data_IF_154337030633
#
_entry.id   IF_154337030633
#
_cell.length_a   1.000
_cell.length_b   1.000
_cell.length_c   1.000
_cell.angle_alpha   90.00
_cell.angle_beta   90.00
_cell.angle_gamma   90.00
#
_symmetry.space_group_name_H-M   'P 1'
#
loop_
_entity.id
_entity.type
_entity.pdbx_description
1 polymer ?
#
# COMPACT_ATOMS: atom_id res chain seq x y z
N UNK A 1 -32.86 -15.92 30.63
CA UNK A 1 -32.18 -14.86 30.33
C UNK A 1 -30.56 -15.16 31.42
N UNK A 2 -29.49 -15.59 29.97
CA UNK A 2 -28.31 -15.74 30.45
C UNK A 2 -27.73 -14.34 29.62
N UNK A 3 -27.00 -13.56 29.80
CA UNK A 3 -26.38 -12.03 29.38
C UNK A 3 -25.27 -12.87 28.69
N UNK A 4 -25.14 -12.57 27.28
CA UNK A 4 -24.03 -12.31 26.84
C UNK A 4 -23.30 -11.11 26.61
N UNK A 5 -22.44 -11.32 27.19
CA UNK A 5 -20.85 -9.95 27.43
C UNK A 5 -20.30 -10.24 25.90
N UNK A 6 -21.26 -9.04 25.23
CA UNK A 6 -19.86 -8.64 24.04
C UNK A 6 -18.41 -8.61 24.14
N UNK A 7 -18.05 -8.94 23.39
CA UNK A 7 -16.27 -8.46 23.17
C UNK A 7 -16.62 -7.45 22.15
N UNK A 8 -16.50 -5.99 23.11
CA UNK A 8 -16.18 -5.04 22.37
C UNK A 8 -14.33 -5.29 21.89
N UNK A 9 -14.36 -5.19 20.43
CA UNK A 9 -13.69 -4.60 19.39
C UNK A 9 -13.42 -3.44 19.53
N UNK A 10 -11.77 -2.89 20.04
CA UNK A 10 -11.65 -1.67 20.17
C UNK A 10 -12.50 -1.12 18.54
N UNK A 11 -13.19 0.21 18.48
CA UNK A 11 -13.17 1.18 17.20
C UNK A 11 -12.14 1.16 16.85
N UNK A 12 -12.66 0.62 15.64
CA UNK A 12 -11.24 1.47 14.52
C UNK A 12 -11.24 2.64 14.61
N UNK A 13 -9.92 3.35 14.33
CA UNK A 13 -9.97 4.79 14.97
C UNK A 13 -10.84 5.70 13.53
N UNK A 14 -10.94 6.75 13.75
CA UNK A 14 -11.29 7.75 12.33
C UNK A 14 -10.27 7.63 11.55
N UNK A 15 -10.76 7.66 10.18
CA UNK A 15 -9.79 7.81 8.87
C UNK A 15 -9.19 9.08 9.10
N UNK A 16 -8.17 9.70 9.37
CA UNK A 16 -7.20 10.66 8.94
C UNK A 16 -7.51 10.89 7.67
N UNK A 17 -8.02 12.89 7.54
CA UNK A 17 -7.89 13.42 6.41
C UNK A 17 -6.89 13.08 5.36
N UNK A 18 -7.43 12.74 4.14
CA UNK A 18 -6.01 12.44 2.93
C UNK A 18 -4.78 13.60 3.22
N UNK A 19 -4.00 12.84 3.51
CA UNK A 19 -2.92 13.71 3.65
C UNK A 19 -2.20 14.10 1.90
N UNK A 20 -2.73 15.12 1.33
CA UNK A 20 -2.33 15.56 0.06
C UNK A 20 -0.71 15.23 -0.19
N UNK A 21 -0.47 14.13 -0.59
CA UNK A 21 0.96 13.57 -0.81
C UNK A 21 1.16 14.33 -2.53
N UNK A 22 1.26 16.16 -2.13
CA UNK A 22 1.07 16.46 -4.09
C UNK A 22 2.55 15.82 -4.52
N UNK A 23 2.60 14.66 -5.54
CA UNK A 23 3.19 14.00 -6.19
C UNK A 23 4.46 15.13 -7.37
N UNK A 24 5.12 15.85 -6.72
CA UNK A 24 5.63 16.32 -7.70
C UNK A 24 6.84 16.13 -8.29
N UNK A 25 6.31 14.80 -9.50
CA UNK A 25 7.56 14.91 -10.25
C UNK A 25 8.90 15.42 -10.55
N UNK A 26 9.91 14.88 -9.68
CA UNK A 26 11.51 15.19 -9.98
C UNK A 26 11.61 14.00 -10.98
N UNK A 27 11.95 14.24 -11.97
CA UNK A 27 12.70 13.45 -13.18
C UNK A 27 14.34 13.35 -12.57
N UNK A 28 14.73 12.09 -12.37
CA UNK A 28 15.68 11.72 -11.99
C UNK A 28 16.80 12.07 -13.67
N UNK A 29 17.05 12.94 -13.85
CA UNK A 29 18.17 12.95 -15.70
C UNK A 29 19.26 12.25 -15.02
N UNK A 30 19.41 11.38 -15.62
CA UNK A 30 20.93 10.80 -15.13
C UNK A 30 21.77 11.74 -16.21
N UNK A 31 22.87 12.04 -15.48
CA UNK A 31 23.99 13.11 -16.16
C UNK A 31 25.51 11.67 -16.37
N UNK A 32 25.61 11.24 -17.70
CA UNK A 32 26.66 10.72 -17.95
C UNK A 32 27.69 11.82 -17.70
N UNK A 33 28.76 10.90 -16.77
CA UNK A 33 30.41 11.51 -16.20
C UNK A 33 31.71 11.02 -17.61
N UNK A 34 31.63 11.89 -18.50
CA UNK A 34 32.94 10.92 -18.97
C UNK A 34 34.15 11.40 -18.13
N UNK A 35 35.20 10.42 -17.99
CA UNK A 35 36.23 10.64 -17.38
C UNK A 35 37.62 11.10 -18.14
N UNK A 36 38.18 12.11 -18.23
CA UNK A 36 39.48 12.45 -18.49
C UNK A 36 40.11 12.92 -17.16
N UNK A 37 41.16 12.24 -17.17
CA UNK A 37 42.39 12.02 -15.99
C UNK A 37 42.91 13.79 -16.38
N UNK A 38 43.15 14.02 -15.15
CA UNK A 38 44.49 15.51 -15.22
C UNK A 38 44.78 15.61 -13.81
N UNK A 39 45.72 15.40 -12.94
CA UNK A 39 46.66 15.80 -12.29
C UNK A 39 46.80 16.07 -10.65
N UNK A 40 47.33 15.58 -9.76
CA UNK A 40 47.75 16.18 -8.29
C UNK A 40 48.01 17.48 -8.37
N UNK A 41 48.23 17.12 -7.04
CA UNK A 41 48.54 18.89 -6.18
C UNK A 41 47.77 20.46 -5.95
N UNK A 42 47.27 20.24 -5.31
CA UNK A 42 46.87 21.70 -4.45
C UNK A 42 45.98 21.30 -2.95
N UNK A 43 47.65 20.48 -2.17
CA UNK A 43 47.36 20.36 -0.60
C UNK A 43 48.73 21.30 -0.19
N UNK A 44 47.94 23.13 0.24
CA UNK A 44 48.42 23.84 0.66
C UNK A 44 47.77 25.23 0.60
N UNK A 45 47.27 25.38 1.67
CA UNK A 45 46.62 26.71 2.65
C UNK A 45 45.37 27.01 3.21
N UNK A 46 45.30 26.59 4.66
CA UNK A 46 44.23 26.95 5.23
C UNK A 46 43.89 28.23 5.36
N UNK A 47 43.54 29.27 5.01
CA UNK A 47 43.23 30.55 5.49
C UNK A 47 42.61 30.50 6.77
N UNK A 48 43.81 30.97 7.61
CA UNK A 48 43.22 31.82 9.14
C UNK A 48 41.90 32.42 9.06
N UNK A 49 40.58 31.84 10.46
CA UNK A 49 39.87 33.00 10.41
C UNK A 49 38.97 34.25 10.22
N UNK A 50 38.35 34.17 9.12
CA UNK A 50 37.07 34.90 8.34
C UNK A 50 36.02 34.34 9.10
N UNK A 51 35.36 35.77 10.19
CA UNK A 51 34.12 35.40 9.86
C UNK A 51 33.22 36.33 8.90
N UNK A 52 33.21 35.17 8.04
CA UNK A 52 32.73 35.08 6.54
C UNK A 52 31.08 34.99 7.32
N UNK A 53 29.96 35.97 7.01
CA UNK A 53 29.07 35.58 7.01
C UNK A 53 28.53 34.63 6.42
N UNK A 54 28.81 33.17 6.37
CA UNK A 54 27.98 32.18 5.28
C UNK A 54 26.72 31.94 5.33
N UNK A 55 25.94 32.55 4.84
CA UNK A 55 24.59 32.66 4.76
C UNK A 55 24.36 31.46 3.86
N UNK A 56 23.70 30.88 5.17
CA UNK A 56 22.99 29.20 5.07
C UNK A 56 22.09 29.49 4.32
N UNK A 57 20.93 28.82 3.58
CA UNK A 57 19.58 28.95 2.82
C UNK A 57 19.22 27.82 4.42
N UNK A 58 18.74 28.80 5.29
CA UNK A 58 17.56 28.49 6.61
C UNK A 58 16.08 28.16 5.83
N UNK A 59 15.45 27.13 5.55
CA UNK A 59 14.19 26.62 5.50
C UNK A 59 13.34 26.53 6.79
N UNK A 60 12.21 27.09 6.96
CA UNK A 60 11.75 26.67 8.28
C UNK A 60 10.48 25.58 7.57
N UNK A 61 10.86 24.56 8.44
CA UNK A 61 10.27 23.38 8.13
C UNK A 61 8.92 23.07 9.34
N UNK A 62 7.64 22.70 9.21
CA UNK A 62 7.15 22.83 9.58
C UNK A 62 7.01 21.76 11.02
N UNK A 63 6.63 21.53 12.24
CA UNK A 63 7.12 20.64 13.30
C UNK A 63 6.38 19.01 12.94
N UNK A 64 7.22 18.25 13.86
CA UNK A 64 6.23 16.79 14.04
C UNK A 64 4.97 17.11 14.94
N UNK A 65 4.02 16.45 13.76
CA UNK A 65 2.39 16.34 14.10
C UNK A 65 2.38 15.78 15.46
N UNK A 66 3.18 14.73 15.30
CA UNK A 66 3.18 13.39 16.54
C UNK A 66 3.57 13.42 18.18
N UNK A 67 4.65 14.40 17.73
CA UNK A 67 5.90 14.61 19.04
C UNK A 67 6.04 13.26 19.68
N UNK A 68 6.16 13.30 21.16
CA UNK A 68 6.59 12.19 21.42
C UNK A 68 5.79 10.68 21.64
N UNK A 69 4.44 11.11 21.17
CA UNK A 69 3.08 10.16 21.32
C UNK A 69 3.92 8.63 21.42
N UNK A 70 4.74 8.32 20.31
CA UNK A 70 4.94 7.44 19.84
C UNK A 70 6.07 6.64 20.46
N UNK A 71 6.75 7.75 20.88
CA UNK A 71 8.34 7.24 22.08
C UNK A 71 7.41 6.85 23.57
N UNK A 72 6.19 7.76 23.72
CA UNK A 72 6.19 7.43 24.89
C UNK A 72 4.54 6.06 24.80
N UNK A 73 4.86 6.03 24.12
CA UNK A 73 3.61 4.02 24.24
C UNK A 73 4.41 3.34 24.82
N UNK A 74 3.36 3.18 26.06
CA UNK A 74 3.69 2.09 26.86
C UNK A 74 2.19 1.49 27.43
N UNK A 75 2.22 0.39 26.42
CA UNK A 75 1.50 -1.07 26.65
C UNK A 75 1.80 -2.18 26.69
N UNK A 76 2.09 -2.76 27.83
CA UNK A 76 2.49 -3.72 27.58
C UNK A 76 1.25 -4.99 26.58
N UNK A 77 1.31 -4.95 25.50
CA UNK A 77 0.57 -5.26 24.83
C UNK A 77 0.64 -7.27 23.96
N UNK A 78 1.85 -7.78 25.27
CA UNK A 78 2.34 -8.95 24.92
C UNK A 78 0.91 -9.93 25.05
N UNK A 79 0.29 -9.88 25.91
CA UNK A 79 -1.26 -10.64 26.27
C UNK A 79 -1.71 -10.08 25.02
N UNK A 80 -2.17 -9.03 24.72
CA UNK A 80 -2.88 -8.85 23.81
C UNK A 80 -2.63 -9.74 22.25
N UNK A 81 -1.20 -9.49 22.29
CA UNK A 81 -0.99 -9.37 20.53
C UNK A 81 -1.06 -11.12 20.78
N UNK A 82 -0.58 -11.86 21.87
CA UNK A 82 -0.93 -13.37 21.80
C UNK A 82 -2.22 -13.30 21.84
N UNK A 83 -3.08 -13.45 22.28
CA UNK A 83 -4.82 -13.14 22.01
C UNK A 83 -5.23 -13.26 20.69
N UNK A 84 -4.82 -11.92 20.22
CA UNK A 84 -4.90 -11.98 18.80
C UNK A 84 -3.93 -12.95 17.92
N UNK A 85 -3.13 -13.32 17.59
CA UNK A 85 -2.39 -14.17 17.24
C UNK A 85 -2.78 -15.78 17.64
N UNK A 86 -3.29 -16.26 18.83
CA UNK A 86 -4.37 -17.28 18.74
C UNK A 86 -5.59 -17.73 18.01
N UNK A 87 -6.47 -16.37 17.80
CA UNK A 87 -7.12 -16.03 17.11
C UNK A 87 -7.24 -16.30 15.74
N UNK A 88 -6.36 -15.71 15.50
CA UNK A 88 -5.89 -15.71 14.42
C UNK A 88 -5.43 -17.13 13.36
N UNK A 89 -4.75 -17.60 14.05
CA UNK A 89 -3.99 -19.04 14.10
C UNK A 89 -5.64 -20.32 13.76
N UNK A 90 -6.79 -20.10 14.84
CA UNK A 90 -7.56 -20.82 14.74
C UNK A 90 -8.81 -20.18 13.81
N UNK A 91 -8.75 -19.24 13.62
CA UNK A 91 -9.22 -18.78 12.12
C UNK A 91 -8.89 -18.78 10.86
N UNK A 92 -7.70 -19.15 10.59
CA UNK A 92 -6.66 -19.70 9.38
C UNK A 92 -6.86 -20.72 9.00
N UNK A 93 -7.08 -21.85 9.89
CA UNK A 93 -7.29 -22.90 9.80
C UNK A 93 -8.65 -22.91 8.80
N UNK A 94 -9.58 -22.62 9.40
CA UNK A 94 -10.95 -22.47 9.08
C UNK A 94 -10.82 -22.39 7.99
N UNK A 95 -10.38 -21.31 7.59
CA UNK A 95 -10.00 -20.14 5.91
C UNK A 95 -9.64 -21.11 5.12
N UNK A 96 -8.51 -21.33 5.22
CA UNK A 96 -7.30 -22.24 4.41
C UNK A 96 -7.97 -23.93 4.15
N UNK A 97 -9.29 -24.45 5.15
CA UNK A 97 -9.58 -25.28 4.96
C UNK A 97 -11.17 -25.47 3.80
N UNK A 98 -11.61 -24.14 3.87
CA UNK A 98 -11.98 -23.85 2.58
C UNK A 98 -11.72 -23.23 1.55
N UNK A 99 -10.56 -22.62 1.39
CA UNK A 99 -9.80 -22.57 0.13
C UNK A 99 -9.48 -23.76 -0.60
N UNK A 100 -9.33 -25.10 0.12
CA UNK A 100 -8.58 -26.07 -0.40
C UNK A 100 -9.69 -26.87 -0.38
N UNK A 101 -10.82 -26.94 -0.18
CA UNK A 101 -12.45 -27.91 -0.36
C UNK A 101 -12.49 -28.16 -2.17
N UNK A 102 -12.63 -29.19 -2.00
CA UNK A 102 -12.82 -29.76 -3.67
C UNK A 102 -14.21 -29.64 -3.56
N UNK A 103 -15.41 -29.22 -3.02
CA UNK A 103 -16.53 -29.21 -3.09
C UNK A 103 -16.91 -27.72 -3.91
N UNK A 104 -16.21 -26.94 -3.24
CA UNK A 104 -16.58 -25.24 -3.63
C UNK A 104 -16.49 -25.29 -5.45
N UNK A 105 -17.45 -24.25 -5.71
CA UNK A 105 -17.23 -23.67 -7.48
C UNK A 105 -15.95 -23.07 -7.38
N UNK A 106 -15.66 -23.09 -8.76
CA UNK A 106 -14.08 -22.71 -9.52
C UNK A 106 -14.47 -21.04 -8.98
N UNK A 107 -15.63 -20.49 -9.02
CA UNK A 107 -15.90 -19.26 -9.03
C UNK A 107 -15.78 -18.91 -7.34
N UNK A 108 -16.83 -19.43 -6.74
CA UNK A 108 -16.29 -19.51 -5.36
C UNK A 108 -14.53 -19.27 -4.60
N UNK A 109 -13.80 -19.78 -5.47
CA UNK A 109 -12.67 -20.02 -4.83
C UNK A 109 -12.18 -18.87 -5.28
N UNK A 110 -12.23 -18.46 -7.29
CA UNK A 110 -11.79 -17.37 -7.37
C UNK A 110 -12.40 -15.42 -6.07
N UNK A 111 -13.33 -16.05 -6.10
CA UNK A 111 -14.16 -14.88 -5.05
C UNK A 111 -13.70 -14.80 -3.40
N UNK A 112 -13.51 -16.18 -3.32
CA UNK A 112 -12.49 -16.21 -2.11
C UNK A 112 -10.97 -15.52 -2.04
N UNK A 113 -9.99 -15.92 -3.43
CA UNK A 113 -8.80 -15.45 -3.48
C UNK A 113 -9.10 -13.96 -3.77
N UNK A 114 -9.72 -13.32 -4.26
CA UNK A 114 -10.11 -11.70 -4.44
C UNK A 114 -10.35 -11.23 -2.66
N UNK A 115 -11.23 -11.62 -2.08
CA UNK A 115 -11.50 -11.73 -0.04
C UNK A 115 -10.22 -11.36 0.38
N UNK A 116 -9.48 -12.86 0.46
CA UNK A 116 -8.11 -12.38 1.10
C UNK A 116 -7.52 -11.63 0.77
N UNK A 117 -7.07 -10.88 -0.79
CA UNK A 117 -6.42 -10.02 -1.09
C UNK A 117 -7.14 -8.93 -0.69
N UNK A 118 -8.47 -8.19 -0.85
CA UNK A 118 -8.65 -7.22 -0.27
C UNK A 118 -9.02 -7.27 1.08
N UNK A 119 -8.90 -8.24 1.66
CA UNK A 119 -8.75 -8.42 3.47
C UNK A 119 -7.76 -8.05 3.98
N UNK A 120 -6.53 -8.19 3.10
CA UNK A 120 -4.70 -7.90 3.43
C UNK A 120 -4.79 -9.41 4.78
N UNK A 121 -5.30 -10.60 4.24
CA UNK A 121 -4.92 -11.84 4.75
C UNK A 121 -4.44 -12.74 3.45
N UNK A 122 -4.31 -12.52 2.95
CA UNK A 122 -3.57 -13.34 1.48
C UNK A 122 -2.20 -14.21 2.07
N UNK A 123 -1.48 -12.77 2.55
CA UNK A 123 -0.22 -13.90 2.92
C UNK A 123 -0.40 -14.50 3.89
N UNK A 124 -1.01 -14.81 4.56
CA UNK A 124 -1.65 -16.59 5.33
C UNK A 124 -1.34 -17.36 4.65
N UNK A 125 -1.73 -17.57 3.40
CA UNK A 125 -2.25 -18.54 2.22
C UNK A 125 -1.59 -18.82 1.06
N UNK A 126 -0.27 -17.99 0.77
CA UNK A 126 0.65 -17.76 -0.57
C UNK A 126 0.72 -18.81 -1.08
N UNK A 127 0.95 -19.97 -0.46
CA UNK A 127 1.17 -21.30 -1.39
C UNK A 127 -0.24 -21.88 -1.92
N UNK A 128 -1.42 -21.99 -1.32
CA UNK A 128 -2.53 -22.45 -1.30
C UNK A 128 -3.43 -21.95 -2.04
N UNK A 129 -3.13 -20.44 -1.89
CA UNK A 129 -3.49 -19.44 -3.60
C UNK A 129 -2.86 -19.59 -4.46
N UNK A 130 -1.61 -20.28 -4.52
CA UNK A 130 -1.09 -20.26 -6.18
C UNK A 130 -1.49 -21.74 -6.62
N UNK A 131 -1.63 -22.72 -6.04
CA UNK A 131 -2.13 -24.36 -6.17
C UNK A 131 -3.02 -24.14 -6.74
N UNK A 132 -4.35 -23.27 -6.13
CA UNK A 132 -5.72 -23.17 -6.62
C UNK A 132 -5.26 -22.46 -7.75
N UNK A 133 -5.06 -21.19 -7.86
CA UNK A 133 -4.96 -20.46 -9.09
C UNK A 133 -4.39 -21.31 -10.68
N UNK A 134 -3.50 -22.25 -10.21
CA UNK A 134 -2.93 -22.86 -11.15
C UNK A 134 -3.96 -24.08 -11.79
N UNK A 135 -4.82 -24.81 -10.74
CA UNK A 135 -5.59 -25.20 -10.88
C UNK A 135 -7.15 -24.78 -11.84
N UNK A 136 -7.51 -23.89 -11.05
CA UNK A 136 -8.23 -22.85 -12.23
C UNK A 136 -7.83 -22.34 -13.21
N UNK A 137 -6.51 -22.16 -13.10
CA UNK A 137 -6.16 -21.67 -14.46
C UNK A 137 -6.70 -22.89 -16.12
N UNK A 138 -6.04 -23.96 -15.42
CA UNK A 138 -6.20 -25.40 -16.31
C UNK A 138 -7.90 -25.03 -17.04
N UNK A 139 -8.78 -24.99 -16.08
CA UNK A 139 -9.98 -24.59 -16.76
C UNK A 139 -10.81 -23.42 -16.91
N UNK A 140 -10.03 -22.50 -16.96
CA UNK A 140 -9.80 -21.19 -17.01
C UNK A 140 -11.02 -20.44 -18.43
N UNK A 141 -11.04 -21.52 -19.32
CA UNK A 141 -11.86 -21.07 -20.96
C UNK A 141 -13.32 -21.18 -20.22
N UNK A 142 -13.19 -22.63 -19.85
CA UNK A 142 -14.52 -23.57 -19.00
C UNK A 142 -15.15 -22.65 -18.73
N UNK A 143 -14.20 -21.79 -17.12
CA UNK A 143 -14.63 -20.45 -16.45
C UNK A 143 -15.67 -19.60 -16.76
N UNK A 144 -14.87 -18.79 -17.65
CA UNK A 144 -15.36 -17.92 -18.25
C UNK A 144 -16.17 -18.19 -19.27
N UNK A 145 -16.52 -19.19 -19.57
CA UNK A 145 -17.71 -19.48 -20.69
C UNK A 145 -19.08 -19.99 -19.40
N UNK A 146 -18.81 -20.59 -18.48
CA UNK A 146 -19.98 -20.92 -17.82
C UNK A 146 -20.46 -19.51 -17.20
N UNK A 147 -19.93 -18.11 -16.76
CA UNK A 147 -20.13 -16.90 -16.36
C UNK A 147 -20.14 -16.26 -17.09
N UNK A 148 -20.02 -15.82 -18.78
CA UNK A 148 -20.09 -15.20 -20.10
C UNK A 148 -20.92 -14.45 -19.86
N UNK A 149 -22.49 -14.54 -19.41
CA UNK A 149 -23.29 -14.15 -19.31
C UNK A 149 -23.49 -12.11 -17.47
N UNK A 150 -22.50 -12.97 -17.09
CA UNK A 150 -22.29 -11.70 -15.74
C UNK A 150 -21.23 -11.21 -15.67
N UNK A 151 -21.19 -10.01 -15.89
CA UNK A 151 -20.30 -9.04 -15.85
C UNK A 151 -18.98 -9.01 -14.83
N UNK A 152 -19.37 -9.03 -13.85
CA UNK A 152 -18.73 -9.18 -12.58
C UNK A 152 -18.33 -10.43 -12.17
N UNK A 153 -18.73 -11.61 -12.64
CA UNK A 153 -17.97 -12.66 -12.65
C UNK A 153 -16.97 -12.75 -13.61
N UNK A 154 -16.96 -12.01 -15.15
CA UNK A 154 -15.70 -12.31 -15.88
C UNK A 154 -15.18 -11.35 -15.27
N UNK A 155 -15.21 -10.21 -14.85
CA UNK A 155 -14.28 -9.04 -14.73
C UNK A 155 -13.44 -9.50 -13.43
N UNK A 156 -14.07 -10.13 -12.11
CA UNK A 156 -13.53 -10.97 -11.16
C UNK A 156 -12.47 -11.96 -11.60
N UNK A 157 -13.05 -12.81 -12.67
CA UNK A 157 -12.13 -13.89 -13.16
C UNK A 157 -10.67 -13.07 -13.83
N UNK A 158 -10.96 -12.08 -14.71
CA UNK A 158 -10.06 -11.58 -15.29
C UNK A 158 -8.90 -11.05 -14.40
N UNK A 159 -9.16 -10.13 -13.20
CA UNK A 159 -8.68 -9.48 -12.55
C UNK A 159 -7.87 -10.60 -11.56
N UNK A 160 -8.40 -11.53 -10.88
CA UNK A 160 -7.87 -11.88 -10.18
C UNK A 160 -6.65 -12.80 -10.79
N UNK A 161 -6.85 -13.60 -12.50
CA UNK A 161 -5.83 -14.33 -12.60
C UNK A 161 -4.80 -13.07 -13.48
N UNK A 162 -4.93 -11.58 -13.88
CA UNK A 162 -4.06 -11.36 -13.99
C UNK A 162 -3.00 -10.45 -13.17
N UNK A 163 -3.63 -10.38 -12.07
CA UNK A 163 -3.28 -9.57 -11.06
C UNK A 163 -1.61 -10.61 -10.45
N UNK A 164 -2.17 -12.16 -10.82
CA UNK A 164 -1.28 -13.26 -10.62
C UNK A 164 -0.30 -13.94 -11.81
N UNK A 165 -0.62 -12.52 -13.13
CA UNK A 165 0.65 -12.82 -13.98
C UNK A 165 -0.10 -14.08 -14.59
N UNK A 166 -1.08 -14.62 -14.55
CA UNK A 166 -1.96 -15.50 -15.55
C UNK A 166 -2.15 -14.61 -17.34
N UNK A 167 -2.02 -15.44 -17.81
CA UNK A 167 -2.44 -14.27 -19.21
C UNK A 167 -4.06 -15.02 -19.84
N UNK A 168 -5.05 -14.33 -19.08
CA UNK A 168 -6.25 -14.36 -19.64
C UNK A 168 -6.15 -13.01 -20.25
N UNK A 169 -6.77 -13.57 -22.32
CA UNK A 169 -7.26 -12.71 -23.08
C UNK A 169 -8.42 -11.29 -22.44
N UNK A 170 -8.15 -10.42 -22.95
CA UNK A 170 -9.22 -9.27 -22.59
C UNK A 170 -10.54 -9.08 -23.61
N UNK A 171 -10.27 -10.20 -24.85
CA UNK A 171 -11.33 -10.58 -25.42
C UNK A 171 -12.56 -10.73 -24.78
N UNK A 172 -12.78 -11.34 -23.53
CA UNK A 172 -13.56 -11.98 -22.67
C UNK A 172 -14.70 -11.26 -22.30
N UNK A 173 -14.40 -9.62 -22.33
CA UNK A 173 -14.98 -9.04 -22.52
C UNK A 173 -15.87 -8.20 -23.78
N UNK A 174 -15.60 -9.04 -24.55
CA UNK A 174 -16.05 -8.80 -26.30
C UNK A 174 -17.76 -8.62 -26.35
N UNK A 175 -18.51 -9.79 -25.81
CA UNK A 175 -19.61 -10.10 -25.56
C UNK A 175 -20.32 -8.94 -24.91
N UNK A 176 -20.38 -7.93 -23.78
CA UNK A 176 -20.35 -6.93 -23.27
C UNK A 176 -20.58 -5.37 -24.13
N UNK A 177 -19.93 -5.68 -25.25
CA UNK A 177 -19.64 -4.67 -26.43
C UNK A 177 -20.79 -4.55 -27.25
N UNK A 178 -21.01 -3.93 -28.13
CA UNK A 178 -22.03 -3.76 -29.14
C UNK A 178 -21.30 -3.91 -30.58
N UNK A 179 -21.95 -3.99 -31.76
CA UNK A 179 -20.95 -4.12 -32.86
C UNK A 179 -20.03 -2.84 -32.93
N UNK A 180 -20.06 -1.42 -32.69
CA UNK A 180 -18.64 -1.38 -32.39
C UNK A 180 -17.91 -0.75 -31.67
N UNK A 181 -17.94 -1.87 -31.14
CA UNK A 181 -16.80 -1.74 -29.95
C UNK A 181 -17.52 -1.12 -28.48
N UNK A 182 -18.31 -0.64 -28.57
CA UNK A 182 -18.57 -0.10 -27.43
C UNK A 182 -19.57 -0.91 -26.30
N UNK A 183 -19.39 -0.59 -24.72
CA UNK A 183 -19.69 -1.36 -24.25
C UNK A 183 -21.74 -1.29 -24.05
N UNK A 184 -22.05 -1.51 -23.52
CA UNK A 184 -23.91 -1.87 -23.81
C UNK A 184 -24.38 -0.79 -22.69
N UNK A 185 -24.69 0.20 -22.70
CA UNK A 185 -25.45 1.13 -22.00
C UNK A 185 -26.11 0.44 -21.28
N UNK A 186 -26.53 -0.32 -21.51
CA UNK A 186 -27.76 -1.46 -20.47
C UNK A 186 -27.08 -1.87 -19.21
N UNK A 187 -25.66 -2.14 -19.28
CA UNK A 187 -24.98 -2.73 -18.04
C UNK A 187 -24.77 -1.75 -16.86
N UNK A 188 -25.18 -0.05 -17.20
CA UNK A 188 -24.76 0.55 -16.35
C UNK A 188 -26.10 0.71 -14.95
N UNK A 189 -26.83 -0.47 -15.20
CA UNK A 189 -27.45 -0.76 -14.16
C UNK A 189 -27.11 -1.53 -13.15
N UNK A 190 -25.98 -2.79 -13.45
CA UNK A 190 -24.91 -3.41 -12.66
C UNK A 190 -24.09 -2.61 -11.67
N UNK A 191 -24.60 -2.08 -10.68
CA UNK A 191 -23.23 -1.61 -9.93
C UNK A 191 -22.45 -2.64 -9.57
N UNK A 192 -22.35 -3.71 -9.28
CA UNK A 192 -21.69 -4.54 -8.79
C UNK A 192 -20.73 -5.01 -10.34
N UNK A 193 -21.17 -5.22 -11.11
CA UNK A 193 -20.84 -5.77 -12.38
C UNK A 193 -19.70 -4.55 -13.19
N UNK A 194 -20.42 -3.44 -12.97
CA UNK A 194 -19.47 -1.90 -13.38
C UNK A 194 -18.29 -1.69 -12.25
N UNK A 195 -18.52 -1.98 -11.07
CA UNK A 195 -17.43 -1.86 -10.22
C UNK A 195 -16.32 -3.10 -10.47
N UNK A 196 -17.01 -4.15 -10.78
CA UNK A 196 -15.51 -5.40 -10.78
C UNK A 196 -14.85 -4.66 -12.24
N UNK A 197 -15.67 -4.72 -13.04
CA UNK A 197 -15.14 -4.19 -14.59
C UNK A 197 -14.04 -2.88 -14.24
N UNK A 198 -14.41 -1.94 -13.49
CA UNK A 198 -13.20 -0.96 -13.71
C UNK A 198 -12.13 -1.58 -12.44
N UNK A 199 -11.70 -1.77 -11.71
CA UNK A 199 -10.98 -2.82 -10.75
C UNK A 199 -10.60 -3.94 -12.20
N UNK A 200 -10.79 -4.62 -12.98
CA UNK A 200 -10.68 -5.58 -13.64
C UNK A 200 -9.75 -4.94 -15.01
N UNK A 201 -10.12 -3.44 -15.55
CA UNK A 201 -9.48 -2.10 -16.41
C UNK A 201 -8.43 -1.98 -15.99
N UNK A 202 -7.64 -2.03 -14.93
CA UNK A 202 -6.64 -1.35 -13.88
C UNK A 202 -5.39 -2.37 -13.77
N UNK A 203 -5.91 -3.35 -14.78
CA UNK A 203 -4.84 -4.48 -14.81
C UNK A 203 -4.19 -4.99 -16.68
N UNK A 204 -5.24 -3.94 -17.28
CA UNK A 204 -4.91 -3.98 -18.36
C UNK A 204 -3.72 -3.40 -18.49
N UNK A 205 -2.83 -3.81 -20.11
CA UNK A 205 -1.86 -3.97 -20.17
C UNK A 205 -1.85 -2.87 -21.81
N UNK A 206 -0.84 -2.80 -22.43
CA UNK A 206 -0.72 -1.52 -24.02
C UNK A 206 -0.97 -2.03 -24.93
N UNK A 207 -2.35 -1.80 -25.24
CA UNK A 207 -2.64 -2.58 -26.71
C UNK A 207 -4.17 -3.48 -26.49
N UNK A 208 -4.50 -3.17 -25.75
CA UNK A 208 -6.00 -3.46 -24.76
C UNK A 208 -6.63 -2.84 -25.41
N UNK A 209 -7.42 -2.29 -26.38
CA UNK A 209 -8.28 -1.36 -26.45
C UNK A 209 -9.69 -1.13 -25.83
N UNK A 210 -9.72 -2.76 -26.03
CA UNK A 210 -11.17 -2.72 -25.18
C UNK A 210 -11.35 -2.65 -23.97
N UNK A 211 -10.07 -2.61 -23.10
CA UNK A 211 -10.16 -2.26 -21.29
C UNK A 211 -9.61 -1.27 -21.32
N UNK A 212 -9.23 0.00 -22.16
CA UNK A 212 -9.31 1.34 -22.40
C UNK A 212 -10.76 1.98 -22.43
N UNK A 213 -11.44 1.62 -23.50
CA UNK A 213 -12.97 1.54 -23.45
C UNK A 213 -13.81 1.35 -22.51
N UNK A 214 -13.54 0.14 -21.80
CA UNK A 214 -14.34 -0.09 -20.75
C UNK A 214 -13.95 0.52 -19.28
N UNK A 215 -12.49 0.66 -19.19
CA UNK A 215 -12.42 1.68 -18.30
C UNK A 215 -13.11 3.62 -18.12
N UNK A 216 -13.10 3.90 -19.33
CA UNK A 216 -13.56 5.39 -19.61
C UNK A 216 -15.22 5.28 -19.79
N UNK A 217 -15.90 4.02 -20.08
CA UNK A 217 -17.44 3.69 -19.80
C UNK A 217 -17.87 3.16 -18.56
N UNK A 218 -16.62 3.10 -17.27
CA UNK A 218 -17.28 2.25 -16.38
C UNK A 218 -16.62 3.58 -15.29
N UNK A 219 -15.92 4.61 -15.59
CA UNK A 219 -15.95 5.85 -14.80
C UNK A 219 -17.41 6.30 -14.95
N UNK A 220 -17.65 6.94 -16.05
CA UNK A 220 -18.93 7.63 -16.49
C UNK A 220 -20.27 7.00 -15.80
N UNK A 221 -19.85 5.67 -15.75
CA UNK A 221 -21.06 4.95 -15.22
C UNK A 221 -20.86 5.12 -13.77
N UNK A 222 -19.92 4.45 -12.91
CA UNK A 222 -19.85 5.28 -11.71
C UNK A 222 -19.71 5.90 -10.98
N UNK A 223 -19.93 7.40 -11.81
CA UNK A 223 -19.83 8.62 -11.02
C UNK A 223 -21.54 8.87 -10.59
N UNK A 224 -22.62 8.10 -12.19
CA UNK A 224 -23.91 8.59 -11.52
C UNK A 224 -24.24 7.71 -10.48
N UNK A 225 -23.85 6.05 -10.33
CA UNK A 225 -24.02 4.85 -9.58
C UNK A 225 -23.75 5.49 -8.17
N UNK A 226 -22.45 6.37 -7.49
CA UNK A 226 -22.28 6.85 -6.60
C UNK A 226 -23.57 7.48 -5.70
N UNK A 227 -24.33 8.42 -6.75
CA UNK A 227 -25.32 9.26 -6.07
C UNK A 227 -26.92 8.85 -6.13
N UNK A 228 -26.61 7.52 -6.46
CA UNK A 228 -27.96 6.23 -6.80
C UNK A 228 -27.94 5.15 -5.37
N UNK A 229 -26.90 4.80 -4.80
CA UNK A 229 -26.16 4.29 -4.14
C UNK A 229 -26.10 4.48 -3.08
N UNK A 230 -26.77 3.60 -1.48
CA UNK A 230 -26.75 3.67 -0.49
C UNK A 230 -25.40 4.24 0.34
N UNK A 231 -25.52 4.84 1.40
CA UNK A 231 -23.66 5.47 1.88
C UNK A 231 -22.88 4.74 1.78
N UNK A 232 -22.80 3.41 2.72
CA UNK A 232 -21.92 2.72 2.45
C UNK A 232 -21.20 2.46 1.12
N UNK A 233 -21.87 2.00 0.20
CA UNK A 233 -21.47 1.85 -1.30
C UNK A 233 -21.21 2.86 -1.40
N UNK A 234 -21.88 3.89 -1.58
CA UNK A 234 -21.63 5.79 -2.49
C UNK A 234 -19.93 6.07 -1.88
N UNK A 235 -19.88 5.64 -0.67
CA UNK A 235 -18.01 5.85 -0.35
C UNK A 235 -17.24 5.03 -0.79
N UNK A 236 -17.44 3.97 -1.15
CA UNK A 236 -16.69 2.84 -1.83
C UNK A 236 -16.06 2.94 -3.09
N UNK A 237 -17.46 3.51 -4.01
CA UNK A 237 -17.28 4.10 -5.26
C UNK A 237 -16.43 4.98 -5.27
N UNK A 238 -16.61 6.05 -4.62
CA UNK A 238 -15.58 7.42 -4.75
C UNK A 238 -14.45 6.98 -4.34
N UNK A 239 -14.02 6.07 -3.25
CA UNK A 239 -12.93 5.94 -2.73
C UNK A 239 -12.35 4.96 -4.28
N UNK A 240 -13.02 4.00 -4.43
CA UNK A 240 -12.44 3.13 -5.81
C UNK A 240 -12.20 4.32 -6.86
N UNK A 241 -12.74 5.40 -7.29
CA UNK A 241 -12.49 6.57 -8.54
C UNK A 241 -11.72 7.37 -8.14
N UNK A 242 -11.36 7.58 -7.02
CA UNK A 242 -10.16 8.28 -6.55
C UNK A 242 -8.79 7.77 -6.58
N UNK A 243 -8.92 6.22 -5.99
CA UNK A 243 -7.68 5.47 -6.21
C UNK A 243 -8.12 4.30 -6.50
N UNK A 244 -7.82 3.47 -7.44
CA UNK A 244 -8.27 1.88 -7.82
C UNK A 244 -7.27 0.94 -6.73
N UNK A 245 -7.70 0.01 -6.12
CA UNK A 245 -7.25 -0.89 -5.31
C UNK A 245 -6.17 -0.61 -5.83
N UNK A 246 -5.14 -1.58 -7.02
CA UNK A 246 -3.73 -1.44 -7.64
C UNK A 246 -3.57 -0.68 -7.53
N UNK A 247 -3.12 0.59 -7.37
CA UNK A 247 -2.45 1.59 -7.39
C UNK A 247 -2.88 1.94 -5.34
N UNK A 248 -3.52 1.76 -4.90
CA UNK A 248 -3.49 2.23 -3.42
C UNK A 248 -2.26 1.49 -2.56
N UNK A 249 -2.01 1.68 -1.40
CA UNK A 249 -1.23 1.38 -0.11
C UNK A 249 -2.07 0.08 0.48
N UNK A 250 -1.27 -0.89 0.30
CA UNK A 250 -2.34 -2.18 0.94
C UNK A 250 -2.77 -1.92 2.04
N UNK A 251 -2.45 -1.80 3.16
CA UNK A 251 -2.88 -1.59 4.49
C UNK A 251 -3.73 -0.04 4.76
N UNK A 252 -4.20 0.55 3.80
CA UNK A 252 -5.04 1.44 3.59
C UNK A 252 -5.95 1.00 3.30
N UNK A 253 -6.09 0.66 2.04
CA UNK A 253 -6.64 -0.14 1.42
C UNK A 253 -7.27 -1.39 2.38
N UNK A 254 -6.86 -1.91 2.76
CA UNK A 254 -7.45 -3.50 3.15
C UNK A 254 -8.21 -2.92 4.65
N UNK A 255 -7.58 -1.58 5.06
CA UNK A 255 -8.60 -0.92 5.96
C UNK A 255 -9.78 -0.07 5.88
N UNK A 256 -9.88 0.33 4.61
CA UNK A 256 -11.10 1.01 3.90
C UNK A 256 -12.25 -0.72 3.43
N UNK A 257 -11.56 -1.48 2.69
CA UNK A 257 -12.28 -2.40 2.58
C UNK A 257 -12.91 -3.76 3.65
N UNK A 258 -12.29 -3.62 5.17
CA UNK A 258 -13.15 -3.94 6.05
C UNK A 258 -13.88 -3.39 6.60
N UNK A 259 -13.70 -2.38 6.61
CA UNK A 259 -15.00 -1.21 6.71
C UNK A 259 -16.11 -1.47 5.90
N UNK A 260 -16.08 -1.15 4.59
CA UNK A 260 -16.85 -1.57 3.57
C UNK A 260 -17.57 -3.31 3.73
N UNK A 261 -16.53 -3.92 3.62
CA UNK A 261 -17.24 -5.20 3.41
C UNK A 261 -18.22 -5.97 5.39
N UNK A 262 -17.63 -5.06 6.52
CA UNK A 262 -18.78 -5.41 7.35
C UNK A 262 -19.35 -4.84 7.01
N UNK A 263 -20.09 -4.13 6.28
CA UNK A 263 -21.53 -3.26 5.99
C UNK A 263 -22.49 -4.45 5.40
N UNK A 264 -21.78 -5.34 4.26
CA UNK A 264 -22.48 -6.21 3.16
C UNK A 264 -22.62 -6.92 4.34
N UNK A 265 -24.36 -6.88 5.05
CA UNK A 265 -24.48 -8.40 5.95
C UNK A 265 -25.11 -9.78 4.81
N UNK A 266 -25.58 -9.16 3.37
CA UNK A 266 -26.20 -10.34 3.23
C UNK A 266 -25.68 -11.06 2.28
N UNK A 267 -24.39 -10.86 1.97
CA UNK A 267 -22.95 -11.53 1.02
C UNK A 267 -21.30 -11.62 2.12
N UNK A 268 -21.71 -10.92 3.53
CA UNK A 268 -20.29 -10.87 3.98
C UNK A 268 -20.14 -12.54 4.88
N UNK A 269 -18.93 -13.23 4.78
CA UNK A 269 -18.36 -14.28 5.68
C UNK A 269 -18.02 -13.57 7.17
N UNK A 270 -18.45 -13.96 7.89
CA UNK A 270 -18.26 -13.60 9.51
C UNK A 270 -17.07 -14.06 10.04
N UNK A 271 -15.96 -15.29 9.65
CA UNK A 271 -14.88 -15.73 9.84
C UNK A 271 -14.18 -15.18 9.30
N UNK A 272 -14.08 -14.99 7.62
CA UNK A 272 -13.02 -13.83 7.29
C UNK A 272 -12.98 -12.25 7.83
N UNK A 273 -14.44 -11.85 7.68
CA UNK A 273 -14.21 -10.68 8.60
C UNK A 273 -13.51 -10.45 9.92
N UNK A 274 -14.01 -11.60 10.49
CA UNK A 274 -12.85 -11.35 11.29
C UNK A 274 -11.41 -11.83 12.18
N UNK A 275 -11.00 -13.13 10.70
CA UNK A 275 -9.80 -12.81 10.59
C UNK A 275 -8.97 -12.14 10.02
N UNK A 276 -9.67 -11.10 9.41
CA UNK A 276 -9.29 -10.05 8.65
C UNK A 276 -9.13 -8.45 10.06
N UNK A 277 -9.68 -8.46 10.91
CA UNK A 277 -9.83 -8.01 12.00
C UNK A 277 -8.60 -7.97 12.49
N UNK A 278 -8.71 -9.59 13.83
CA UNK A 278 -7.92 -9.97 14.35
C UNK A 278 -6.10 -9.71 14.04
N UNK A 279 -6.73 -10.21 12.65
CA UNK A 279 -4.92 -10.00 11.88
C UNK A 279 -4.30 -7.98 11.53
N UNK A 280 -5.57 -7.56 11.37
CA UNK A 280 -5.00 -6.24 10.55
C UNK A 280 -4.34 -5.63 12.40
N UNK A 281 -5.18 -5.85 13.18
CA UNK A 281 -5.11 -4.90 15.01
C UNK A 281 -3.80 -5.85 15.28
N UNK A 282 -3.85 -6.97 15.08
CA UNK A 282 -2.44 -7.91 15.76
C UNK A 282 -0.74 -6.71 14.67
N UNK A 283 -1.33 -6.91 13.43
CA UNK A 283 -0.22 -6.14 12.92
C UNK A 283 -0.01 -4.95 12.80
N UNK A 284 -1.27 -4.02 13.02
CA UNK A 284 -0.97 -2.97 13.91
C UNK A 284 -0.21 -2.62 15.05
N UNK A 285 -0.23 -3.33 16.47
CA UNK A 285 0.41 -3.64 17.36
C UNK A 285 2.31 -4.13 17.13
N UNK A 286 2.15 -4.56 15.77
CA UNK A 286 3.44 -4.75 15.75
C UNK A 286 4.06 -3.42 15.01
N UNK A 287 4.07 -2.90 14.23
CA UNK A 287 3.44 -1.58 13.61
C UNK A 287 4.25 -0.64 14.77
N UNK A 288 3.00 -0.49 15.80
CA UNK A 288 3.09 0.48 17.12
C UNK A 288 4.22 0.02 17.55
N UNK A 289 4.86 -1.22 17.83
CA UNK A 289 6.24 -1.44 18.51
C UNK A 289 7.21 -0.98 17.63
N UNK A 290 7.47 -1.46 16.51
CA UNK A 290 8.71 -0.73 15.18
C UNK A 290 8.77 0.55 15.41
N UNK A 291 7.61 1.42 15.48
CA UNK A 291 7.38 2.98 15.29
C UNK A 291 8.14 3.86 16.61
N UNK A 292 7.79 3.12 17.94
CA UNK A 292 8.50 2.96 19.35
C UNK A 292 9.60 2.65 19.48
N UNK A 293 10.44 1.81 18.65
CA UNK A 293 11.72 1.69 18.43
C UNK A 293 12.93 2.45 17.44
N UNK A 294 11.78 3.27 16.10
CA UNK A 294 12.23 3.95 15.62
C UNK A 294 12.33 5.53 16.04
N UNK A 295 11.51 6.06 17.05
CA UNK A 295 11.30 7.23 17.16
C UNK A 295 12.08 7.44 18.50
N UNK A 296 12.52 6.55 19.46
CA UNK A 296 13.82 6.28 20.41
C UNK A 296 14.99 6.37 19.54
N UNK A 297 14.98 5.36 18.45
CA UNK A 297 16.83 5.50 18.10
C UNK A 297 17.24 6.64 17.09
N UNK A 298 15.55 7.32 16.40
CA UNK A 298 15.81 9.04 15.76
C UNK A 298 16.31 10.02 17.09
N UNK A 299 15.56 10.02 18.37
CA UNK A 299 16.04 11.14 19.52
C UNK A 299 16.65 11.12 19.64
N UNK A 300 17.72 9.62 19.99
CA UNK A 300 19.05 9.58 20.31
C UNK A 300 20.30 9.58 19.35
N UNK A 301 19.89 9.98 17.80
CA UNK A 301 20.95 10.45 17.37
C UNK A 301 21.15 12.36 17.09
N UNK A 302 20.34 12.62 17.97
CA UNK A 302 20.03 14.04 17.99
C UNK A 302 20.40 14.86 16.63
N UNK A 303 20.35 14.52 15.82
CA UNK A 303 20.60 15.07 14.53
C UNK A 303 19.94 16.69 14.33
N UNK A 304 18.41 16.54 14.78
CA UNK A 304 17.73 18.06 14.89
C UNK A 304 18.85 19.52 15.17
N UNK A 305 19.26 18.69 16.49
CA UNK A 305 20.18 20.08 17.30
C UNK A 305 21.33 20.11 16.75
N UNK A 306 22.35 19.88 15.32
CA UNK A 306 23.39 19.93 14.89
C UNK A 306 22.93 20.30 13.36
N UNK A 307 21.88 20.38 12.39
CA UNK A 307 21.71 20.31 10.87
C UNK A 307 19.92 20.74 11.45
N UNK A 308 19.56 21.61 10.26
CA UNK A 308 17.97 22.11 9.96
C UNK A 308 17.21 21.49 9.26
N UNK A 309 16.73 20.03 9.97
CA UNK A 309 16.40 18.83 9.03
C UNK A 309 15.19 18.79 9.12
N UNK A 310 13.90 17.92 8.83
CA UNK A 310 12.70 17.54 8.47
C UNK A 310 12.52 16.44 10.02
N UNK A 311 11.80 16.50 10.72
CA UNK A 311 11.54 15.16 11.51
C UNK A 311 10.48 14.56 11.39
N UNK A 312 10.53 13.48 10.48
CA UNK A 312 9.45 12.68 10.02
C UNK A 312 9.35 11.08 9.86
N UNK A 313 10.38 10.80 10.95
CA UNK A 313 10.26 9.44 11.39
C UNK A 313 8.93 8.42 11.72
N UNK A 314 7.45 8.88 11.94
CA UNK A 314 6.05 8.47 11.47
C UNK A 314 6.14 7.96 10.15
N UNK A 315 6.04 9.26 9.46
CA UNK A 315 5.63 9.14 7.87
C UNK A 315 6.53 8.50 6.80
N UNK A 316 7.79 8.32 7.20
CA UNK A 316 8.49 7.43 6.80
C UNK A 316 8.35 5.84 7.02
N UNK A 317 8.07 5.70 8.59
CA UNK A 317 7.59 4.40 8.60
C UNK A 317 6.54 4.17 8.01
N UNK A 318 5.42 4.88 7.45
CA UNK A 318 4.09 4.74 6.96
C UNK A 318 5.03 3.99 5.68
N UNK A 319 5.54 4.58 5.49
CA UNK A 319 6.49 4.70 3.75
C UNK A 319 6.92 2.94 3.55
N UNK A 320 8.10 2.64 4.66
CA UNK A 320 8.24 1.48 4.79
C UNK A 320 6.96 0.15 4.72
N UNK A 321 5.55 0.74 5.82
CA UNK A 321 4.58 -0.17 5.62
C UNK A 321 4.48 -0.54 4.16
N UNK A 322 4.08 0.19 3.76
CA UNK A 322 3.74 0.81 2.33
C UNK A 322 4.33 -0.23 1.38
N UNK A 323 5.58 -0.24 1.85
CA UNK A 323 6.61 -1.67 0.78
C UNK A 323 5.51 -3.14 0.90
N UNK A 324 5.87 -3.13 2.78
CA UNK A 324 5.96 -4.58 2.90
C UNK A 324 5.27 -4.64 4.28
N UNK A 325 3.95 -4.70 4.61
CA UNK A 325 3.14 -4.91 5.79
C UNK A 325 3.49 -5.75 6.39
N UNK A 326 3.64 -6.96 5.93
CA UNK A 326 3.65 -8.47 6.70
C UNK A 326 4.76 -8.64 7.86
N UNK A 327 4.46 -9.08 8.81
CA UNK A 327 4.98 -9.60 10.33
C UNK A 327 6.38 -10.08 9.89
N UNK A 328 6.76 -10.95 8.74
CA UNK A 328 8.00 -11.55 8.68
C UNK A 328 8.99 -10.42 8.06
N UNK A 329 8.71 -9.13 7.78
CA UNK A 329 9.58 -8.39 7.02
C UNK A 329 9.59 -7.33 8.11
N UNK A 330 9.46 -6.85 9.30
CA UNK A 330 9.33 -6.33 10.31
C UNK A 330 10.59 -5.60 10.45
N UNK A 331 11.94 -6.59 10.26
CA UNK A 331 13.54 -6.40 10.19
C UNK A 331 13.67 -4.87 9.02
N UNK A 332 13.12 -5.51 8.16
CA UNK A 332 13.76 -4.89 7.12
C UNK A 332 12.77 -3.60 6.76
N UNK A 333 11.18 -3.32 7.28
CA UNK A 333 10.52 -2.00 7.09
C UNK A 333 11.55 -1.15 8.40
N UNK A 334 12.11 -1.55 9.39
CA UNK A 334 12.82 -1.23 10.47
C UNK A 334 14.04 -0.26 9.47
N UNK A 335 15.00 -1.02 9.44
CA UNK A 335 16.18 -1.00 8.48
C UNK A 335 15.85 0.16 7.43
N UNK A 336 14.40 0.00 6.73
CA UNK A 336 13.91 1.16 5.67
C UNK A 336 13.60 2.65 6.18
N UNK A 337 13.04 2.03 7.20
CA UNK A 337 12.67 3.48 7.97
C UNK A 337 13.90 4.40 8.34
N UNK A 338 15.02 4.21 8.77
CA UNK A 338 15.82 4.67 9.06
C UNK A 338 16.63 4.96 8.02
N UNK A 339 16.64 4.26 7.14
CA UNK A 339 17.78 4.88 5.64
C UNK A 339 16.74 5.95 5.40
N UNK A 340 15.40 5.71 5.14
CA UNK A 340 14.74 6.63 4.38
C UNK A 340 14.82 8.40 5.79
N UNK A 341 14.26 7.88 6.97
CA UNK A 341 14.98 9.18 7.89
C UNK A 341 16.34 9.85 7.27
N UNK A 342 17.67 9.03 7.61
CA UNK A 342 18.75 9.26 6.92
C UNK A 342 18.90 10.21 5.45
N UNK A 343 18.12 9.42 4.45
CA UNK A 343 18.20 10.21 3.39
C UNK A 343 17.48 11.37 3.19
N UNK A 344 16.07 11.35 3.79
CA UNK A 344 15.78 12.81 4.47
C UNK A 344 16.65 13.79 4.73
N UNK A 345 17.33 13.41 5.99
CA UNK A 345 18.15 14.01 6.29
C UNK A 345 19.18 14.76 5.83
N UNK A 346 19.66 13.64 4.97
CA UNK A 346 20.74 14.60 3.79
C UNK A 346 20.32 15.21 2.65
N UNK A 347 18.86 15.10 2.08
CA UNK A 347 18.49 15.81 1.70
C UNK A 347 18.31 17.28 1.88
N UNK A 348 17.69 17.46 3.18
CA UNK A 348 17.44 18.58 3.74
C UNK A 348 18.91 19.08 3.81
N UNK A 349 19.89 18.89 4.18
CA UNK A 349 21.33 18.99 4.31
C UNK A 349 21.73 19.70 3.10
N UNK A 350 21.40 18.84 1.95
CA UNK A 350 21.81 19.91 0.39
C UNK A 350 20.90 20.80 0.02
N UNK A 351 19.52 21.31 0.48
CA UNK A 351 19.08 21.70 -0.10
C UNK A 351 18.56 22.98 0.87
N UNK A 352 18.50 22.44 2.04
CA UNK A 352 18.30 23.69 3.11
C UNK A 352 19.15 23.85 4.58
N UNK A 353 20.13 23.51 4.16
CA UNK A 353 20.96 24.38 5.03
C UNK A 353 22.68 24.34 4.89
N UNK A 354 23.56 22.95 4.24
CA UNK A 354 24.94 23.42 3.75
C UNK A 354 24.84 24.13 2.61
N UNK A 355 26.36 24.68 3.04
CA UNK A 355 26.93 25.87 2.23
C UNK A 355 27.58 24.74 1.10
N UNK A 356 27.50 25.75 -0.21
CA UNK A 356 27.89 24.58 -1.81
C UNK A 356 30.23 23.73 -1.23
N UNK A 357 30.90 24.48 -0.43
CA UNK A 357 31.99 24.44 -0.26
C UNK A 357 31.90 22.82 1.08
N UNK A 358 31.04 23.42 2.34
CA UNK A 358 30.55 22.25 3.03
C UNK A 358 30.25 20.61 2.17
N UNK A 359 29.16 20.83 1.33
CA UNK A 359 28.64 19.63 0.44
C UNK A 359 29.07 19.65 -0.62
N UNK A 360 30.27 19.68 -1.00
CA UNK A 360 31.73 19.61 -1.92
C UNK A 360 32.13 18.54 -0.95
N UNK A 361 32.27 19.24 0.33
CA UNK A 361 33.64 18.19 0.77
C UNK A 361 32.63 16.97 1.41
N UNK A 362 31.64 17.05 1.96
CA UNK A 362 30.34 16.26 2.21
C UNK A 362 30.50 14.89 1.25
N UNK A 363 30.43 15.24 -0.28
CA UNK A 363 30.19 14.52 -1.23
C UNK A 363 31.55 13.80 -1.73
N UNK A 364 32.49 14.66 -1.27
CA UNK A 364 33.45 14.06 -1.57
C UNK A 364 34.43 12.27 -0.60
N UNK A 365 33.60 12.90 0.81
CA UNK A 365 33.97 12.01 1.69
C UNK A 365 32.67 10.96 1.83
N UNK A 366 31.58 11.19 1.17
CA UNK A 366 30.58 9.97 0.83
C UNK A 366 31.41 8.98 0.14
N UNK A 367 31.71 9.61 -1.46
CA UNK A 367 32.23 8.69 -2.64
C UNK A 367 33.44 7.88 -2.03
N UNK A 368 34.16 8.60 -1.11
CA UNK A 368 35.64 8.03 -0.52
C UNK A 368 35.25 6.41 0.07
N UNK A 369 33.96 6.98 1.10
CA UNK A 369 33.75 5.80 2.33
C UNK A 369 34.40 6.04 3.03
N UNK A 370 35.50 7.43 3.61
CA UNK A 370 36.25 7.53 4.16
C UNK A 370 35.79 9.06 5.91
N UNK A 371 36.08 8.30 6.73
CA UNK A 371 35.46 9.70 7.66
C UNK A 371 36.59 10.11 8.14
N UNK A 372 37.98 10.11 7.73
CA UNK A 372 39.71 10.54 7.82
C UNK A 372 39.57 11.30 7.11
N UNK A 373 38.21 12.34 5.93
CA UNK A 373 38.58 13.35 4.97
C UNK A 373 37.27 14.62 5.00
N UNK A 374 36.98 14.54 6.51
CA UNK A 374 35.79 15.53 7.36
C UNK A 374 36.70 16.53 7.60
#
# INVERSE_FOLDING_TARGET
MIHYQGINCLPLPPIPPPLAIGARHHSFACCSLNTNSGNADLLARLPQNTKQDTFRPLITFPPDIWGDRFASFSVDNSELLESYSRKVESLKEIVGDSLIATKSSPLEKVNLINLLYRLGVSYHFENEIEEQLNHLFEISNELVKVHHHDLSSVALIFQVFRQHGYNIPCDVFSKFTDKNGKFKSKLGRDVKGILSLYEACQWGIQGEDILDEANAFTIDQLQSLAMQSRPHLRQYILDALNRPYHRGVPRVEHRQFISFYEQEESSRNDTLLNLAKFDFNRIQLLHQQELKFLARWWKDLNLMSMVNIRDRIAEVHLWSVAHYFEPQYSRARKILSQLFQLLGALDDTYDAYGTYEELRCLTHAMLRLSPASL
#
